data_IF_680593287434
#
_entry.id   IF_680593287434
#
_cell.length_a   1.000
_cell.length_b   1.000
_cell.length_c   1.000
_cell.angle_alpha   90.00
_cell.angle_beta   90.00
_cell.angle_gamma   90.00
#
_symmetry.space_group_name_H-M   'P 1'
#
loop_
_entity.id
_entity.type
_entity.pdbx_description
1 polymer ?
#
# COMPACT_ATOMS: atom_id res chain seq x y z
N UNK A 1 10.33 30.17 30.02
CA UNK A 1 9.42 31.46 29.55
C UNK A 1 10.28 32.35 28.98
N UNK A 2 9.72 32.87 27.79
CA UNK A 2 10.56 33.53 26.82
C UNK A 2 10.74 35.13 26.89
N UNK A 3 10.45 35.32 27.94
CA UNK A 3 10.77 37.04 28.72
C UNK A 3 12.06 37.11 29.45
N UNK A 4 13.01 38.50 28.33
CA UNK A 4 13.85 38.53 29.12
C UNK A 4 13.93 40.32 30.14
N UNK A 5 14.24 40.21 30.72
CA UNK A 5 14.21 41.77 31.48
C UNK A 5 15.41 42.20 31.15
N UNK A 6 15.53 43.13 30.05
CA UNK A 6 16.08 44.23 29.96
C UNK A 6 16.12 45.54 30.02
N UNK A 7 16.98 46.06 31.37
CA UNK A 7 16.44 47.11 31.55
C UNK A 7 15.45 48.15 31.97
N UNK A 8 14.84 46.83 33.11
CA UNK A 8 13.60 47.49 33.81
C UNK A 8 12.62 47.13 32.69
N UNK A 9 12.49 46.65 31.57
CA UNK A 9 11.27 46.45 30.32
C UNK A 9 11.08 45.25 30.22
N UNK A 10 9.79 44.73 30.27
CA UNK A 10 10.00 42.80 29.70
C UNK A 10 9.54 43.12 28.37
N UNK A 11 10.59 42.46 27.78
CA UNK A 11 10.70 42.23 26.13
C UNK A 11 10.76 40.47 25.83
N UNK A 12 9.32 40.47 25.18
CA UNK A 12 9.69 38.99 24.58
C UNK A 12 10.37 38.49 23.56
N UNK A 13 11.29 38.08 23.82
CA UNK A 13 12.23 37.48 23.01
C UNK A 13 11.76 35.77 22.74
N UNK A 14 11.44 35.56 21.73
CA UNK A 14 10.83 33.75 21.05
C UNK A 14 12.24 33.30 21.10
N UNK A 15 13.51 33.55 20.51
CA UNK A 15 14.46 32.95 20.17
C UNK A 15 16.00 34.06 20.88
N UNK A 16 16.48 33.51 21.95
CA UNK A 16 17.97 34.03 22.00
C UNK A 16 19.08 33.93 20.89
N UNK A 17 19.95 34.79 21.13
CA UNK A 17 20.49 35.24 19.41
C UNK A 17 21.35 34.05 19.18
N UNK A 18 21.79 32.94 20.02
CA UNK A 18 22.41 31.71 19.93
C UNK A 18 21.21 30.48 19.34
N UNK A 19 20.60 30.51 19.53
CA UNK A 19 19.43 29.81 19.10
C UNK A 19 19.01 30.55 17.90
N UNK A 20 19.00 31.65 17.15
CA UNK A 20 19.15 31.91 16.57
C UNK A 20 19.87 32.06 14.61
N UNK A 21 20.98 31.98 15.51
CA UNK A 21 21.99 31.37 14.74
C UNK A 21 22.23 29.95 14.40
N UNK A 22 21.80 28.87 15.47
CA UNK A 22 21.95 27.69 15.27
C UNK A 22 20.77 27.29 14.07
N UNK A 23 19.14 28.13 14.50
CA UNK A 23 18.86 27.93 13.21
C UNK A 23 18.98 28.63 11.23
N UNK A 24 19.47 29.87 11.71
CA UNK A 24 20.01 30.29 9.85
C UNK A 24 20.97 29.15 9.76
N UNK A 25 22.18 28.73 10.42
CA UNK A 25 22.90 27.69 10.26
C UNK A 25 22.24 26.09 9.29
N UNK A 26 21.23 25.70 10.45
CA UNK A 26 20.03 24.64 9.91
C UNK A 26 19.80 24.78 8.66
N UNK A 27 19.35 26.01 8.24
CA UNK A 27 18.24 26.71 7.28
C UNK A 27 19.45 26.62 5.80
N UNK A 28 20.82 27.09 6.36
CA UNK A 28 21.89 27.27 5.53
C UNK A 28 22.15 25.94 4.80
N UNK A 29 22.77 25.03 5.46
CA UNK A 29 22.79 23.69 5.57
C UNK A 29 21.81 22.98 4.18
N UNK A 30 20.52 23.25 4.91
CA UNK A 30 19.54 22.64 3.79
C UNK A 30 19.71 23.27 2.90
N UNK A 31 19.83 24.40 2.50
CA UNK A 31 19.49 25.14 1.33
C UNK A 31 20.60 24.73 0.29
N UNK A 32 21.70 24.21 1.24
CA UNK A 32 23.07 23.80 0.30
C UNK A 32 22.88 22.51 0.05
N UNK A 33 22.34 21.29 0.86
CA UNK A 33 22.07 20.38 0.40
C UNK A 33 21.15 20.76 -0.81
N UNK A 34 20.01 21.84 -0.77
CA UNK A 34 19.13 21.09 -1.80
C UNK A 34 19.72 21.85 -3.09
N UNK A 35 20.54 23.08 -3.25
CA UNK A 35 21.53 23.43 -4.20
C UNK A 35 22.54 22.41 -5.08
N UNK A 36 22.97 21.60 -3.78
CA UNK A 36 24.05 19.94 -4.03
C UNK A 36 23.22 19.11 -4.99
N UNK A 37 22.15 19.27 -4.14
CA UNK A 37 21.54 17.90 -4.80
C UNK A 37 20.44 18.41 -6.11
N UNK A 38 20.36 19.58 -6.33
CA UNK A 38 19.73 20.10 -7.78
C UNK A 38 20.43 20.29 -8.80
N UNK A 39 21.75 20.35 -8.20
CA UNK A 39 22.97 20.65 -9.18
C UNK A 39 23.09 19.26 -10.00
N UNK A 40 23.40 18.38 -8.94
CA UNK A 40 23.50 16.64 -9.59
C UNK A 40 22.30 16.42 -10.45
N UNK A 41 21.77 16.32 -10.20
CA UNK A 41 19.72 16.50 -10.78
C UNK A 41 20.13 16.62 -12.11
N UNK A 42 20.40 17.97 -12.49
CA UNK A 42 20.36 19.12 -13.56
C UNK A 42 21.37 18.53 -14.11
N UNK A 43 22.88 18.41 -13.88
CA UNK A 43 24.24 17.78 -14.67
C UNK A 43 23.60 16.48 -15.25
N UNK A 44 22.26 15.62 -14.79
CA UNK A 44 22.00 14.52 -15.42
C UNK A 44 21.07 14.74 -16.50
N UNK A 45 20.12 15.53 -16.27
CA UNK A 45 18.91 15.80 -16.69
C UNK A 45 18.87 16.25 -18.23
N UNK A 46 18.37 16.16 -19.10
CA UNK A 46 18.50 16.38 -20.64
C UNK A 46 17.52 17.74 -20.71
N UNK A 47 17.70 18.90 -20.68
CA UNK A 47 16.51 19.71 -20.26
C UNK A 47 16.09 19.97 -21.18
N UNK A 48 16.55 19.50 -22.76
CA UNK A 48 15.83 19.72 -24.20
C UNK A 48 14.85 18.91 -24.04
N UNK A 49 14.63 17.60 -23.44
CA UNK A 49 12.77 16.86 -23.31
C UNK A 49 12.46 17.45 -22.46
N UNK A 50 12.84 17.98 -21.46
CA UNK A 50 11.85 19.02 -20.45
C UNK A 50 11.03 20.03 -21.24
N UNK A 51 11.98 21.08 -22.11
CA UNK A 51 11.29 21.78 -22.67
C UNK A 51 10.41 21.49 -23.81
N UNK A 52 10.51 20.45 -24.85
CA UNK A 52 10.08 19.81 -25.29
C UNK A 52 8.75 18.72 -25.18
N UNK A 53 8.47 18.45 -23.66
CA UNK A 53 7.40 17.79 -22.88
C UNK A 53 5.92 18.57 -23.54
N UNK A 54 5.85 19.85 -23.40
CA UNK A 54 4.21 19.84 -24.28
C UNK A 54 4.14 20.18 -25.45
N UNK A 55 4.94 20.12 -26.26
CA UNK A 55 4.51 19.58 -27.41
C UNK A 55 4.77 17.67 -28.04
N UNK A 56 5.32 16.89 -27.20
CA UNK A 56 5.34 15.64 -26.77
C UNK A 56 4.13 15.56 -26.66
N UNK A 57 3.80 15.72 -25.33
CA UNK A 57 1.92 15.18 -24.52
C UNK A 57 1.17 15.59 -25.41
N UNK A 58 1.02 17.03 -26.19
CA UNK A 58 -0.03 17.50 -27.46
C UNK A 58 0.19 16.59 -28.43
N UNK A 59 1.36 15.92 -28.71
CA UNK A 59 1.48 15.34 -29.98
C UNK A 59 0.56 13.54 -29.63
N UNK A 60 1.08 12.97 -28.44
CA UNK A 60 0.24 12.09 -27.71
C UNK A 60 -0.76 12.18 -27.39
N UNK A 61 -1.34 13.15 -27.02
CA UNK A 61 -3.14 13.69 -26.61
C UNK A 61 -3.76 13.46 -27.99
N UNK A 62 -3.33 14.48 -29.36
CA UNK A 62 -4.13 14.10 -30.56
C UNK A 62 -3.99 12.64 -31.27
N UNK A 63 -3.24 12.08 -31.07
CA UNK A 63 -3.08 10.42 -31.35
C UNK A 63 -3.80 9.62 -30.44
N UNK A 64 -4.01 9.94 -29.38
CA UNK A 64 -4.95 9.20 -27.82
C UNK A 64 -6.39 9.19 -28.63
N UNK A 65 -6.53 10.69 -28.71
CA UNK A 65 -8.30 10.91 -29.19
C UNK A 65 -8.52 10.72 -30.39
N UNK A 66 -9.77 9.81 -30.93
CA UNK A 66 -10.62 9.48 -30.20
C UNK A 66 -10.19 8.25 -29.48
N UNK A 67 -10.67 7.93 -28.12
CA UNK A 67 -10.42 6.38 -27.55
C UNK A 67 -11.23 5.43 -28.64
N UNK A 68 -10.64 4.75 -28.47
CA UNK A 68 -11.37 3.13 -29.11
C UNK A 68 -12.17 2.23 -28.69
N UNK A 69 -13.09 2.74 -28.34
CA UNK A 69 -14.55 2.17 -27.58
C UNK A 69 -14.51 0.23 -28.18
N UNK A 70 -14.27 -0.24 -29.34
CA UNK A 70 -14.43 -1.40 -29.93
C UNK A 70 -13.52 -2.34 -28.87
N UNK A 71 -12.52 -1.74 -28.50
CA UNK A 71 -11.89 -2.34 -27.57
C UNK A 71 -11.95 -2.89 -26.68
N UNK A 72 -12.85 -2.44 -25.94
CA UNK A 72 -13.73 -2.88 -24.57
C UNK A 72 -14.35 -4.30 -24.42
N UNK A 73 -14.64 -4.51 -25.84
CA UNK A 73 -15.43 -5.76 -26.40
C UNK A 73 -14.12 -6.79 -26.08
N UNK A 74 -13.11 -6.83 -26.23
CA UNK A 74 -11.37 -7.83 -25.58
C UNK A 74 -11.08 -7.66 -24.35
N UNK A 75 -11.22 -6.90 -23.80
CA UNK A 75 -11.06 -6.38 -22.43
C UNK A 75 -11.39 -7.43 -21.89
N UNK A 76 -12.82 -8.29 -21.60
CA UNK A 76 -13.38 -8.58 -20.39
C UNK A 76 -12.63 -10.11 -19.72
N UNK A 77 -11.64 -10.37 -21.05
CA UNK A 77 -10.56 -11.44 -19.77
C UNK A 77 -10.00 -10.67 -19.22
N UNK A 78 -9.07 -9.91 -19.12
CA UNK A 78 -7.77 -9.49 -18.83
C UNK A 78 -8.63 -8.12 -17.42
N UNK A 79 -9.54 -7.82 -18.00
CA UNK A 79 -10.39 -7.40 -16.22
C UNK A 79 -10.77 -9.04 -15.47
N UNK A 80 -11.40 -9.66 -15.85
CA UNK A 80 -11.59 -10.82 -15.18
C UNK A 80 -10.31 -11.49 -14.38
N UNK A 81 -9.36 -11.58 -15.49
CA UNK A 81 -7.99 -11.95 -14.88
C UNK A 81 -7.65 -11.13 -13.36
N UNK A 82 -7.61 -9.50 -13.80
CA UNK A 82 -6.99 -9.09 -12.95
C UNK A 82 -7.76 -8.92 -11.37
N UNK A 83 -9.07 -9.08 -11.40
CA UNK A 83 -9.98 -9.35 -10.77
C UNK A 83 -9.80 -10.75 -9.73
N UNK A 84 -9.32 -11.71 -10.91
CA UNK A 84 -8.99 -12.74 -10.29
C UNK A 84 -7.58 -12.66 -9.09
N UNK A 85 -6.52 -12.23 -9.72
CA UNK A 85 -5.50 -12.10 -9.53
C UNK A 85 -6.22 -11.10 -7.69
N UNK A 86 -6.77 -9.87 -7.85
CA UNK A 86 -6.58 -9.30 -6.40
C UNK A 86 -7.35 -9.60 -5.54
N UNK A 87 -8.47 -10.61 -6.18
CA UNK A 87 -9.20 -11.47 -5.35
C UNK A 87 -9.00 -12.45 -4.41
N UNK A 88 -8.08 -13.44 -5.09
CA UNK A 88 -7.30 -14.90 -5.14
C UNK A 88 -6.34 -13.97 -3.83
N UNK A 89 -5.52 -13.32 -4.45
CA UNK A 89 -4.33 -12.77 -3.64
C UNK A 89 -4.49 -12.44 -2.01
N UNK A 90 -5.80 -11.45 -2.27
CA UNK A 90 -6.16 -11.11 -1.03
C UNK A 90 -6.73 -12.32 -0.34
N UNK A 91 -7.69 -13.31 -0.59
CA UNK A 91 -8.00 -14.46 0.17
C UNK A 91 -6.78 -15.59 1.02
N UNK A 92 -5.72 -15.58 -0.17
CA UNK A 92 -4.53 -16.28 0.44
C UNK A 92 -3.92 -15.74 1.37
N UNK A 93 -3.91 -14.43 1.57
CA UNK A 93 -3.20 -13.45 2.24
C UNK A 93 -3.69 -13.02 3.33
N UNK A 94 -4.98 -13.55 3.24
CA UNK A 94 -6.06 -13.03 4.90
C UNK A 94 -5.73 -14.49 5.14
N UNK A 95 -6.09 -15.80 5.10
CA UNK A 95 -6.09 -17.28 5.09
C UNK A 95 -4.71 -17.43 6.14
N UNK A 96 -3.57 -16.91 5.35
CA UNK A 96 -2.21 -16.90 6.17
C UNK A 96 -1.81 -16.11 7.24
N UNK A 97 -2.68 -14.43 7.27
CA UNK A 97 -2.71 -13.15 8.31
C UNK A 97 -3.10 -13.61 8.89
N UNK A 98 -4.32 -14.38 8.94
CA UNK A 98 -4.83 -14.57 10.90
C UNK A 98 -4.00 -15.41 11.85
N UNK A 99 -3.49 -16.49 11.50
CA UNK A 99 -2.60 -17.16 12.32
C UNK A 99 -1.05 -16.38 12.58
N UNK A 100 -0.88 -15.70 12.12
CA UNK A 100 0.21 -14.95 12.03
C UNK A 100 0.39 -13.61 13.03
N UNK A 101 -1.06 -13.06 12.80
CA UNK A 101 -1.26 -11.95 13.38
C UNK A 101 -1.68 -12.58 14.81
N UNK A 102 -2.69 -13.33 15.06
CA UNK A 102 -2.54 -14.44 16.61
C UNK A 102 -1.59 -14.80 17.28
N UNK A 103 -0.46 -15.23 16.46
CA UNK A 103 0.87 -15.57 16.88
C UNK A 103 1.93 -14.17 17.39
N UNK A 104 1.63 -13.16 16.78
CA UNK A 104 2.35 -11.95 16.76
C UNK A 104 1.65 -10.64 17.85
N UNK A 105 0.04 -10.96 18.20
CA UNK A 105 -0.71 -9.98 19.37
C UNK A 105 -0.04 -10.61 20.82
N UNK A 106 0.42 -9.61 21.83
CA UNK A 106 0.40 -10.02 23.11
C UNK A 106 -0.30 -10.61 23.71
N UNK A 107 -1.62 -10.35 23.44
CA UNK A 107 -2.74 -10.97 24.44
C UNK A 107 -2.70 -12.22 23.74
N UNK A 108 -2.50 -13.52 22.76
CA UNK A 108 -3.08 -14.32 22.72
C UNK A 108 -1.59 -15.54 22.07
N UNK A 109 -0.38 -14.75 21.83
CA UNK A 109 0.99 -15.43 21.98
C UNK A 109 1.21 -16.26 22.60
N UNK A 110 1.49 -17.64 22.23
CA UNK A 110 1.84 -18.66 23.40
C UNK A 110 3.38 -18.32 24.46
N UNK A 111 4.31 -17.61 23.52
CA UNK A 111 5.32 -17.15 23.78
C UNK A 111 5.74 -15.82 23.38
N UNK A 112 6.12 -14.61 24.24
CA UNK A 112 6.21 -13.60 24.23
C UNK A 112 8.05 -13.13 23.25
N UNK A 113 8.84 -14.41 24.09
CA UNK A 113 10.34 -14.44 23.70
C UNK A 113 10.91 -15.27 22.57
N UNK A 114 9.71 -15.76 21.77
CA UNK A 114 10.20 -16.67 20.61
C UNK A 114 8.92 -16.57 19.34
N UNK A 115 7.95 -16.99 19.89
CA UNK A 115 6.77 -17.22 19.00
C UNK A 115 6.50 -15.15 18.80
N UNK A 116 6.51 -14.54 18.97
CA UNK A 116 6.64 -13.08 18.86
C UNK A 116 7.25 -12.52 17.88
N UNK A 117 8.38 -12.73 18.47
CA UNK A 117 9.28 -11.96 17.39
C UNK A 117 9.64 -12.55 16.21
N UNK A 118 9.08 -14.26 15.92
CA UNK A 118 9.65 -14.63 14.74
C UNK A 118 8.31 -13.84 13.97
N UNK A 119 7.12 -13.92 14.47
CA UNK A 119 5.62 -13.64 13.66
C UNK A 119 5.98 -12.36 13.21
N UNK A 120 7.08 -11.45 14.14
CA UNK A 120 6.79 -10.01 14.21
C UNK A 120 8.33 -10.14 12.55
N UNK A 121 8.83 -11.14 12.73
CA UNK A 121 10.01 -10.98 11.55
C UNK A 121 9.36 -11.22 10.35
N UNK A 122 8.62 -11.93 10.10
CA UNK A 122 7.82 -12.62 9.27
C UNK A 122 7.42 -11.36 8.53
N UNK A 123 6.24 -10.88 9.75
CA UNK A 123 5.54 -9.70 9.06
C UNK A 123 6.30 -8.44 8.32
N UNK A 124 7.07 -8.09 9.62
CA UNK A 124 8.57 -6.87 8.73
C UNK A 124 9.20 -7.50 7.46
N UNK A 125 9.62 -8.97 7.22
CA UNK A 125 10.02 -9.10 5.88
C UNK A 125 9.39 -9.26 4.33
N UNK A 126 7.88 -9.79 4.57
CA UNK A 126 6.82 -9.64 3.41
C UNK A 126 6.72 -8.81 3.38
N UNK A 127 6.53 -7.21 4.43
CA UNK A 127 6.17 -5.62 3.85
C UNK A 127 7.47 -5.27 3.62
N UNK A 128 8.45 -5.31 3.76
CA UNK A 128 10.11 -4.70 3.04
C UNK A 128 10.09 -4.58 1.79
N UNK A 129 9.95 -5.97 0.98
CA UNK A 129 9.86 -6.00 0.05
C UNK A 129 8.58 -5.49 -1.16
N UNK A 130 8.65 -5.12 -2.09
CA UNK A 130 7.71 -4.46 -2.91
C UNK A 130 6.82 -5.51 -3.84
N UNK A 131 5.85 -5.42 -3.80
CA UNK A 131 5.17 -6.95 -4.32
C UNK A 131 5.68 -6.95 -6.21
N UNK A 132 6.16 -6.06 -6.78
CA UNK A 132 6.99 -5.76 -8.37
C UNK A 132 7.88 -6.89 -8.02
N UNK A 133 8.59 -6.73 -7.28
CA UNK A 133 9.99 -7.43 -6.78
C UNK A 133 9.78 -9.21 -6.84
N UNK A 134 8.79 -8.99 -6.18
CA UNK A 134 7.96 -10.74 -5.84
C UNK A 134 7.45 -11.32 -7.34
N UNK A 135 6.84 -10.59 -8.09
CA UNK A 135 6.24 -10.64 -9.14
C UNK A 135 7.38 -11.25 -9.99
N UNK A 136 8.22 -10.44 -10.13
CA UNK A 136 9.55 -10.30 -11.32
C UNK A 136 9.71 -11.53 -10.86
N UNK A 137 10.39 -11.94 -9.50
CA UNK A 137 10.89 -13.55 -9.18
C UNK A 137 10.54 -14.36 -9.34
N UNK A 138 9.06 -14.42 -9.40
CA UNK A 138 7.94 -15.28 -9.62
C UNK A 138 7.88 -15.35 -11.12
N UNK A 139 7.65 -14.55 -11.73
CA UNK A 139 7.75 -14.93 -13.34
C UNK A 139 9.20 -15.20 -13.85
N UNK A 140 9.97 -15.30 -13.01
CA UNK A 140 11.56 -15.48 -13.58
C UNK A 140 11.93 -17.42 -13.22
N UNK A 141 10.58 -17.59 -12.25
CA UNK A 141 10.71 -19.11 -11.43
C UNK A 141 9.78 -19.77 -12.07
N UNK A 142 8.17 -19.75 -12.21
CA UNK A 142 7.14 -20.53 -12.70
C UNK A 142 7.02 -20.05 -13.66
N UNK A 143 7.43 -19.06 -14.67
CA UNK A 143 6.77 -18.31 -16.30
C UNK A 143 5.96 -17.07 -15.81
N UNK A 144 5.94 -16.72 -16.86
CA UNK A 144 4.62 -15.59 -16.77
C UNK A 144 3.44 -15.83 -16.41
N UNK A 145 2.61 -15.26 -16.05
CA UNK A 145 1.16 -15.52 -15.80
C UNK A 145 0.24 -15.05 -14.74
N UNK A 146 -1.40 -15.32 -14.43
CA UNK A 146 -1.68 -14.60 -13.46
C UNK A 146 -1.53 -15.73 -12.11
N UNK A 147 -1.10 -16.59 -11.96
CA UNK A 147 -0.56 -17.43 -10.97
C UNK A 147 0.58 -16.98 -10.53
N UNK A 148 1.56 -16.82 -11.04
CA UNK A 148 2.92 -15.31 -10.61
C UNK A 148 2.29 -13.93 -9.71
N UNK A 149 1.40 -13.66 -10.48
CA UNK A 149 0.64 -12.01 -9.79
C UNK A 149 -0.25 -12.51 -8.34
N UNK A 150 -0.91 -13.91 -8.69
CA UNK A 150 -1.38 -14.03 -7.16
C UNK A 150 -0.52 -14.27 -6.37
N UNK A 151 0.32 -15.22 -6.11
CA UNK A 151 1.30 -15.20 -5.18
C UNK A 151 2.26 -14.15 -4.96
N UNK A 152 2.73 -13.40 -5.66
CA UNK A 152 3.05 -11.69 -5.05
C UNK A 152 2.29 -11.23 -4.66
N UNK A 153 1.07 -10.91 -4.70
CA UNK A 153 0.04 -10.18 -4.18
C UNK A 153 -0.03 -10.80 -2.52
N UNK A 154 -0.03 -12.15 -2.84
CA UNK A 154 -0.18 -12.98 -1.21
C UNK A 154 0.80 -12.31 -0.48
N UNK A 155 1.96 -12.94 -0.62
CA UNK A 155 2.74 -13.41 -0.37
C UNK A 155 3.18 -11.28 0.76
N UNK A 156 3.27 -10.19 -0.09
CA UNK A 156 3.22 -8.72 0.41
C UNK A 156 1.89 -8.60 1.55
N UNK A 157 0.74 -8.84 0.76
CA UNK A 157 -0.30 -8.91 1.30
C UNK A 157 -0.34 -9.51 3.11
N UNK A 158 0.56 -10.40 3.13
CA UNK A 158 0.21 -11.44 4.67
C UNK A 158 0.56 -10.49 5.41
N UNK A 159 2.13 -10.12 4.99
CA UNK A 159 2.40 -8.64 6.45
C UNK A 159 1.43 -7.59 7.03
N UNK A 160 1.55 -7.37 5.82
CA UNK A 160 0.14 -5.78 5.95
C UNK A 160 -1.15 -6.12 7.06
N UNK A 161 -1.68 -7.58 6.39
CA UNK A 161 -2.98 -7.87 6.71
C UNK A 161 -2.88 -8.17 7.92
N UNK A 162 -1.84 -8.94 8.47
CA UNK A 162 -1.71 -9.45 10.02
C UNK A 162 -0.70 -8.32 10.86
N UNK A 163 -0.01 -7.32 10.21
CA UNK A 163 0.15 -6.24 10.99
C UNK A 163 -1.31 -5.60 11.87
N UNK A 164 -2.34 -4.85 10.74
CA UNK A 164 -3.27 -4.55 11.37
C UNK A 164 -4.30 -4.97 12.14
N UNK A 165 -4.33 -6.42 11.62
CA UNK A 165 -4.92 -7.58 12.76
C UNK A 165 -4.18 -7.40 13.90
N UNK A 166 -3.07 -7.92 14.11
CA UNK A 166 -2.94 -7.79 15.62
C UNK A 166 -2.82 -6.71 16.66
N UNK A 167 -2.64 -5.32 15.59
CA UNK A 167 -3.14 -4.20 16.14
C UNK A 167 -4.47 -4.16 17.09
N UNK A 168 -5.40 -4.20 16.05
CA UNK A 168 -6.94 -5.01 16.71
C UNK A 168 -7.16 -5.82 17.44
N UNK A 169 -6.46 -7.14 17.52
CA UNK A 169 -6.20 -7.61 18.50
C UNK A 169 -5.71 -7.17 19.90
N UNK A 170 -4.67 -6.52 19.83
CA UNK A 170 -4.13 -5.63 20.95
C UNK A 170 -5.14 -5.06 21.90
N UNK A 171 -6.09 -4.35 20.90
CA UNK A 171 -7.02 -2.99 21.47
C UNK A 171 -8.37 -3.50 21.69
N UNK A 172 -8.52 -4.95 22.02
CA UNK A 172 -9.49 -5.48 22.35
C UNK A 172 -10.11 -5.06 23.57
N UNK A 173 -11.15 -4.95 24.30
CA UNK A 173 -11.59 -4.70 25.83
C UNK A 173 -11.65 -5.84 26.33
N UNK A 174 -10.60 -5.68 27.29
CA UNK A 174 -10.23 -7.01 28.05
C UNK A 174 -11.12 -7.73 29.05
N UNK A 175 -11.81 -6.28 29.54
CA UNK A 175 -13.05 -6.84 30.76
C UNK A 175 -14.05 -8.14 30.28
N UNK A 176 -14.53 -7.98 28.74
CA UNK A 176 -15.29 -8.81 28.50
C UNK A 176 -14.28 -10.01 28.21
N UNK A 177 -13.21 -10.57 28.09
CA UNK A 177 -12.33 -11.33 27.34
C UNK A 177 -12.41 -11.85 29.16
N UNK A 178 -12.15 -11.34 30.22
CA UNK A 178 -12.11 -11.45 31.49
C UNK A 178 -13.35 -12.32 31.80
N UNK A 179 -14.19 -11.85 31.53
CA UNK A 179 -15.75 -11.86 31.59
C UNK A 179 -15.85 -13.34 31.52
N UNK A 180 -15.69 -13.72 29.89
CA UNK A 180 -15.46 -15.30 29.64
C UNK A 180 -14.87 -16.17 30.53
N UNK A 181 -13.53 -15.77 30.78
CA UNK A 181 -12.52 -16.71 31.14
C UNK A 181 -12.75 -16.75 32.94
N UNK A 182 -13.27 -15.96 33.59
CA UNK A 182 -14.29 -16.42 34.89
C UNK A 182 -15.18 -17.55 34.98
N UNK A 183 -15.75 -17.52 33.74
CA UNK A 183 -17.03 -18.72 33.77
C UNK A 183 -16.33 -20.32 33.43
N UNK A 184 -15.27 -19.99 33.73
CA UNK A 184 -14.12 -21.45 33.40
C UNK A 184 -14.13 -21.87 31.96
N UNK A 185 -13.97 -20.92 30.78
CA UNK A 185 -14.13 -21.06 29.56
C UNK A 185 -12.72 -21.46 29.29
N UNK A 186 -12.44 -22.43 27.92
CA UNK A 186 -10.84 -22.83 27.29
C UNK A 186 -10.53 -21.40 27.11
N UNK A 187 -9.15 -21.92 26.70
CA UNK A 187 -8.35 -21.38 25.65
C UNK A 187 -9.18 -20.92 24.37
N UNK A 188 -9.95 -21.89 23.82
CA UNK A 188 -10.10 -21.73 22.39
C UNK A 188 -11.61 -21.02 22.65
N UNK A 189 -12.43 -21.58 23.83
CA UNK A 189 -14.03 -20.77 23.59
C UNK A 189 -13.52 -19.01 23.79
N UNK A 190 -12.64 -18.75 24.66
CA UNK A 190 -12.09 -17.36 25.37
C UNK A 190 -11.90 -16.62 23.69
N UNK A 191 -11.06 -17.83 23.04
CA UNK A 191 -10.60 -16.99 21.86
C UNK A 191 -11.93 -16.61 20.97
N UNK A 192 -12.65 -17.84 20.73
CA UNK A 192 -14.19 -17.83 19.77
C UNK A 192 -15.10 -16.52 20.15
N UNK A 193 -15.43 -16.75 21.60
CA UNK A 193 -16.72 -16.17 22.19
C UNK A 193 -15.82 -14.60 22.62
N UNK A 194 -14.95 -14.24 22.82
CA UNK A 194 -14.21 -12.87 23.64
C UNK A 194 -13.47 -12.12 22.51
N UNK A 195 -12.76 -12.70 21.60
CA UNK A 195 -11.58 -12.45 21.45
C UNK A 195 -12.45 -11.94 19.45
N UNK A 196 -12.46 -13.34 18.89
CA UNK A 196 -12.62 -13.27 17.66
C UNK A 196 -14.22 -11.86 17.32
N UNK A 197 -15.40 -11.96 18.01
CA UNK A 197 -16.14 -11.02 18.03
C UNK A 197 -15.76 -9.15 17.94
N UNK A 198 -15.41 -9.13 18.59
CA UNK A 198 -14.78 -7.78 18.96
C UNK A 198 -13.87 -7.22 17.66
N UNK A 199 -12.81 -8.27 17.05
CA UNK A 199 -12.06 -8.13 16.11
C UNK A 199 -12.78 -8.29 14.61
N UNK A 200 -13.50 -8.91 14.60
CA UNK A 200 -14.33 -8.94 13.00
C UNK A 200 -14.94 -7.47 12.56
N UNK A 201 -15.24 -6.91 12.63
CA UNK A 201 -15.59 -5.86 12.58
C UNK A 201 -14.24 -5.19 11.67
N UNK A 202 -13.33 -5.10 12.30
CA UNK A 202 -11.78 -4.56 11.88
C UNK A 202 -10.89 -5.03 11.14
N UNK A 203 -11.53 -6.87 11.13
CA UNK A 203 -11.40 -7.88 10.31
C UNK A 203 -11.55 -7.75 8.48
N UNK A 204 -13.32 -7.37 8.58
CA UNK A 204 -14.25 -6.99 7.53
C UNK A 204 -13.42 -5.58 6.90
N UNK A 205 -13.51 -4.68 7.83
CA UNK A 205 -12.42 -3.71 6.97
C UNK A 205 -11.13 -3.22 6.09
N UNK A 206 -9.89 -4.45 7.34
CA UNK A 206 -8.97 -4.59 6.79
C UNK A 206 -8.95 -5.37 5.59
N UNK A 207 -10.15 -6.78 5.35
CA UNK A 207 -10.31 -7.39 4.07
C UNK A 207 -10.45 -6.46 2.88
N UNK A 208 -11.72 -6.25 3.17
CA UNK A 208 -12.08 -4.99 1.27
C UNK A 208 -10.97 -3.46 1.48
N UNK A 209 -10.20 -3.15 2.36
CA UNK A 209 -9.30 -2.11 2.38
C UNK A 209 -8.10 -3.05 1.55
N UNK A 210 -7.69 -4.13 1.93
CA UNK A 210 -6.65 -4.37 0.72
C UNK A 210 -6.83 -5.16 -0.39
N UNK A 211 -8.21 -5.76 -0.07
CA UNK A 211 -9.08 -6.03 -1.89
C UNK A 211 -8.00 -4.92 -2.73
N UNK A 212 -9.49 -3.74 -2.36
CA UNK A 212 -8.80 -2.42 -2.95
C UNK A 212 -7.96 -1.85 -3.65
N UNK A 213 -6.89 -2.47 -2.50
CA UNK A 213 -5.48 -2.05 -2.93
C UNK A 213 -4.80 -2.73 -4.20
N UNK A 214 -4.57 -4.21 -3.63
CA UNK A 214 -4.42 -5.21 -4.48
C UNK A 214 -5.35 -5.14 -6.02
N UNK A 215 -6.23 -4.51 -6.56
CA UNK A 215 -6.94 -4.04 -7.67
C UNK A 215 -5.65 -3.61 -8.41
N UNK A 216 -5.76 -2.37 -7.70
CA UNK A 216 -4.43 -1.49 -8.16
C UNK A 216 -3.41 -2.18 -8.56
N UNK A 217 -2.82 -3.04 -7.49
CA UNK A 217 -1.14 -3.55 -7.68
C UNK A 217 -1.59 -4.64 -8.78
N UNK A 218 -2.73 -5.37 -8.91
CA UNK A 218 -2.53 -6.29 -10.18
C UNK A 218 -2.49 -5.44 -11.75
N UNK A 219 -3.28 -4.29 -11.50
CA UNK A 219 -2.75 -3.77 -13.20
C UNK A 219 -1.15 -3.35 -13.18
N UNK A 220 -0.82 -3.08 -11.95
CA UNK A 220 0.63 -2.94 -11.84
C UNK A 220 1.87 -3.82 -12.07
N UNK A 221 1.57 -5.04 -11.62
CA UNK A 221 2.19 -6.46 -12.32
C UNK A 221 1.80 -6.61 -13.45
N UNK A 222 0.45 -6.37 -14.03
CA UNK A 222 0.31 -7.03 -15.26
C UNK A 222 1.15 -6.20 -16.19
N UNK A 223 1.99 -5.19 -15.82
CA UNK A 223 2.66 -4.70 -17.02
C UNK A 223 4.26 -5.42 -16.75
N UNK A 224 4.63 -5.97 -15.70
CA UNK A 224 6.32 -7.04 -15.88
C UNK A 224 5.42 -8.42 -16.26
N UNK A 225 4.46 -8.76 -16.85
CA UNK A 225 3.81 -9.93 -17.23
C UNK A 225 3.14 -11.10 -16.64
N UNK A 226 2.78 -10.75 -15.38
CA UNK A 226 1.68 -11.30 -14.40
C UNK A 226 0.18 -11.27 -15.18
N UNK A 227 -0.06 -10.77 -16.19
CA UNK A 227 -1.16 -10.72 -16.44
C UNK A 227 -2.26 -9.99 -16.50
N UNK A 228 -4.01 -9.90 -16.70
CA UNK A 228 -5.33 -8.79 -16.65
C UNK A 228 -4.17 -7.55 -17.66
N UNK A 229 -5.34 -6.30 -17.01
CA UNK A 229 -5.25 -5.19 -17.67
C UNK A 229 -4.03 -4.56 -17.91
N UNK A 230 -2.68 -5.32 -16.93
CA UNK A 230 -1.47 -4.27 -16.88
C UNK A 230 -0.64 -4.77 -18.17
N UNK A 231 -1.29 -6.10 -18.28
CA UNK A 231 -0.35 -6.94 -19.93
C UNK A 231 -0.82 -6.22 -21.31
N UNK A 232 -2.06 -5.88 -21.19
CA UNK A 232 -2.77 -5.64 -22.35
C UNK A 232 -2.27 -3.91 -22.33
N UNK A 233 -2.13 -3.08 -20.90
CA UNK A 233 -1.76 -1.74 -21.17
C UNK A 233 0.29 -1.72 -21.96
N UNK A 234 0.59 -2.74 -21.47
CA UNK A 234 2.44 -3.13 -21.74
C UNK A 234 2.25 -3.19 -23.19
N UNK A 235 1.13 -4.20 -23.75
CA UNK A 235 1.41 -4.29 -24.93
C UNK A 235 1.43 -3.48 -26.02
N UNK A 236 -0.19 -2.69 -25.35
CA UNK A 236 -0.73 -1.66 -26.37
C UNK A 236 0.28 -0.06 -26.12
N UNK A 237 1.50 -0.34 -25.08
CA UNK A 237 2.49 1.04 -25.16
C UNK A 237 3.55 0.43 -26.03
N UNK A 238 3.67 -0.91 -25.81
CA UNK A 238 4.95 -1.00 -26.98
C UNK A 238 4.90 -1.21 -28.55
N UNK A 239 3.73 -1.41 -28.91
CA UNK A 239 3.25 -0.91 -30.29
C UNK A 239 2.56 0.57 -30.57
N UNK A 240 2.54 1.36 -29.39
CA UNK A 240 2.43 2.63 -29.56
C UNK A 240 1.26 3.34 -29.85
N UNK A 241 -0.15 2.38 -29.67
CA UNK A 241 -1.40 1.83 -30.35
C UNK A 241 -2.15 2.79 -28.96
N UNK A 242 -1.91 4.24 -28.89
CA UNK A 242 -2.29 5.61 -27.87
C UNK A 242 -3.85 5.50 -27.45
N UNK A 243 -5.24 5.43 -28.85
CA UNK A 243 -6.13 5.43 -28.51
C UNK A 243 -6.63 3.94 -27.64
N UNK A 244 -6.24 2.98 -27.97
CA UNK A 244 -6.23 1.82 -26.93
C UNK A 244 -5.63 1.82 -25.31
N UNK A 245 -4.55 2.69 -25.16
CA UNK A 245 -4.08 2.86 -23.78
C UNK A 245 -4.75 3.93 -23.17
N UNK A 246 -5.76 4.92 -23.74
CA UNK A 246 -6.26 6.46 -23.36
C UNK A 246 -7.93 5.20 -22.96
N UNK A 247 -8.52 3.83 -23.69
CA UNK A 247 -9.64 3.42 -23.16
C UNK A 247 -8.74 2.67 -22.52
N UNK A 248 -8.03 2.17 -22.10
CA UNK A 248 -7.79 1.18 -21.18
C UNK A 248 -7.43 1.65 -19.72
N UNK A 249 -6.92 3.30 -19.71
CA UNK A 249 -7.10 3.73 -18.63
C UNK A 249 -8.65 4.14 -18.15
N UNK A 250 -9.15 4.73 -19.13
CA UNK A 250 -10.48 5.06 -18.79
C UNK A 250 -11.28 4.10 -18.27
N UNK A 251 -10.85 2.42 -18.02
CA UNK A 251 -11.56 1.89 -17.66
C UNK A 251 -10.96 1.11 -16.53
N UNK A 252 -10.42 1.58 -16.29
CA UNK A 252 -9.65 1.11 -14.76
C UNK A 252 -9.61 1.99 -13.59
N UNK A 253 -9.84 3.18 -14.17
CA UNK A 253 -10.51 4.20 -13.29
C UNK A 253 -11.94 4.11 -12.71
N UNK A 254 -12.91 3.84 -13.29
CA UNK A 254 -14.31 3.13 -13.01
C UNK A 254 -14.52 2.24 -11.80
N UNK A 255 -13.66 0.87 -11.80
CA UNK A 255 -13.36 -0.33 -11.25
C UNK A 255 -13.05 0.79 -9.30
N UNK A 256 -12.36 1.80 -9.63
CA UNK A 256 -11.89 2.51 -8.45
C UNK A 256 -12.98 2.79 -7.76
N UNK A 257 -13.90 4.27 -8.07
CA UNK A 257 -15.22 4.57 -7.70
C UNK A 257 -15.77 3.26 -7.21
N UNK A 258 -16.06 2.92 -7.37
CA UNK A 258 -16.78 1.47 -6.79
C UNK A 258 -16.79 0.43 -5.55
N UNK A 259 -15.20 0.58 -5.53
CA UNK A 259 -14.93 0.07 -4.11
C UNK A 259 -14.41 1.05 -3.04
N UNK A 260 -14.07 2.56 -3.43
CA UNK A 260 -14.35 3.08 -2.70
C UNK A 260 -16.01 3.41 -1.57
N UNK A 261 -16.39 3.24 -2.79
CA UNK A 261 -18.05 3.35 -1.94
C UNK A 261 -18.37 1.89 -1.25
N UNK A 262 -18.23 0.93 -2.06
CA UNK A 262 -18.58 -0.31 -0.90
C UNK A 262 -17.74 -0.30 0.72
N UNK A 263 -15.72 0.24 0.70
CA UNK A 263 -15.53 0.56 1.80
C UNK A 263 -16.17 1.54 2.93
N UNK A 264 -16.65 2.34 2.55
CA UNK A 264 -17.14 3.69 3.05
C UNK A 264 -18.45 3.02 3.68
N UNK A 265 -19.38 2.22 2.94
CA UNK A 265 -21.17 1.54 3.37
C UNK A 265 -20.23 0.65 4.69
N UNK A 266 -19.15 -0.01 4.51
CA UNK A 266 -18.71 -1.12 5.57
C UNK A 266 -18.22 -0.52 6.75
N UNK A 267 -17.69 1.05 7.00
CA UNK A 267 -17.08 1.62 7.70
C UNK A 267 -18.25 2.29 8.83
N UNK A 268 -19.15 2.25 7.98
CA UNK A 268 -20.92 2.64 9.05
C UNK A 268 -21.82 1.77 9.81
#
# INVERSE_FOLDING_TARGET
MPVQDLKGQKIWQRRTGRESLGHWVIWLIGVAIFAYSWQQISAVTTWFFVWDAPRIANDIWTRATPPRWEYINQLGKPIWDTLNIATLGTIFSLILAVPVAFLAARNTTPSLLLIRPLALLIIVSTRSINSLIWALLLIAIIGPGVFAGVIAIAIRSIGFCAKLLYEAIEEIDQTQVEAITATGASRWQVMAYGIVPQILPAFAGIAVFRWDINIRESTVLGLVGAGGIGLQLSASLNVLAWPQVLSLIHISEPTRLLSISYAVFCLK
#
